data_IF_548716130841
#
_entry.id   IF_548716130841
#
_cell.length_a   1.000
_cell.length_b   1.000
_cell.length_c   1.000
_cell.angle_alpha   90.00
_cell.angle_beta   90.00
_cell.angle_gamma   90.00
#
_symmetry.space_group_name_H-M   'P 1'
#
loop_
_entity.id
_entity.type
_entity.pdbx_description
1 polymer ?
#
# COMPACT_ATOMS: atom_id res chain seq x y z
N UNK A 1 13.30 -20.10 10.50
CA UNK A 1 13.84 -19.91 8.89
C UNK A 1 12.82 -19.41 8.29
N UNK A 2 12.17 -17.71 8.65
CA UNK A 2 11.32 -17.49 7.52
C UNK A 2 11.23 -17.11 6.49
N UNK A 3 10.71 -18.28 5.70
CA UNK A 3 10.68 -18.53 4.29
C UNK A 3 10.11 -16.74 3.49
N UNK A 4 10.82 -16.56 2.99
CA UNK A 4 10.38 -15.11 2.42
C UNK A 4 8.96 -15.52 0.92
N UNK A 5 8.52 -15.18 1.77
CA UNK A 5 6.95 -15.28 0.67
C UNK A 5 7.37 -14.48 -0.96
N UNK A 6 6.87 -15.87 -1.64
CA UNK A 6 7.06 -14.92 -3.03
C UNK A 6 6.19 -13.64 -3.60
N UNK A 7 6.73 -13.29 -4.80
CA UNK A 7 5.71 -11.84 -5.44
C UNK A 7 4.47 -12.54 -5.41
N UNK A 8 4.13 -13.58 -6.00
CA UNK A 8 2.93 -13.73 -6.27
C UNK A 8 2.15 -14.39 -5.24
N UNK A 9 2.54 -14.55 -4.38
CA UNK A 9 2.20 -15.09 -2.61
C UNK A 9 1.41 -13.52 -2.19
N UNK A 10 2.69 -12.93 -2.46
CA UNK A 10 2.50 -11.42 -1.82
C UNK A 10 0.95 -10.90 -2.70
N UNK A 11 1.21 -10.60 -3.97
CA UNK A 11 -0.19 -10.22 -5.11
C UNK A 11 -1.51 -11.02 -4.53
N UNK A 12 -1.20 -12.42 -4.20
CA UNK A 12 -2.66 -12.65 -4.01
C UNK A 12 -3.08 -12.72 -2.49
N UNK A 13 -2.27 -12.25 -1.61
CA UNK A 13 -2.61 -11.97 -0.27
C UNK A 13 -2.85 -10.35 0.08
N UNK A 14 -2.24 -9.41 -0.84
CA UNK A 14 -2.52 -8.18 -0.50
C UNK A 14 -3.34 -7.43 -1.46
N UNK A 15 -3.33 -7.82 -2.48
CA UNK A 15 -4.08 -7.41 -4.00
C UNK A 15 -5.51 -7.78 -4.27
N UNK A 16 -5.53 -9.96 -3.93
CA UNK A 16 -7.00 -10.33 -3.90
C UNK A 16 -7.55 -9.76 -2.98
N UNK A 17 -7.42 -9.73 -1.28
CA UNK A 17 -7.91 -9.48 -0.36
C UNK A 17 -8.21 -7.97 -0.09
N UNK A 18 -7.53 -7.05 0.08
CA UNK A 18 -7.52 -6.04 0.33
C UNK A 18 -7.68 -4.90 -0.70
N UNK A 19 -7.31 -4.95 -2.19
CA UNK A 19 -7.64 -4.07 -3.16
C UNK A 19 -8.69 -4.36 -3.82
N UNK A 20 -10.26 -3.33 -3.65
CA UNK A 20 -10.88 -3.20 -4.84
C UNK A 20 -10.93 -3.12 -6.03
N UNK A 21 -9.71 -2.53 -6.44
CA UNK A 21 -9.45 -2.27 -7.88
C UNK A 21 -8.91 -3.19 -8.43
N UNK A 22 -8.21 -4.17 -7.97
CA UNK A 22 -7.64 -5.11 -8.46
C UNK A 22 -7.68 -6.21 -9.59
N UNK A 23 -7.37 -6.35 -10.59
CA UNK A 23 -7.42 -7.02 -11.18
C UNK A 23 -7.14 -8.35 -11.98
N UNK A 24 -7.16 -9.25 -11.55
CA UNK A 24 -6.24 -10.48 -11.76
C UNK A 24 -5.71 -11.02 -12.95
N UNK A 25 -6.64 -10.81 -13.71
CA UNK A 25 -6.29 -10.82 -15.48
C UNK A 25 -5.60 -9.70 -16.12
N UNK A 26 -5.27 -8.87 -15.68
CA UNK A 26 -5.06 -7.61 -16.34
C UNK A 26 -3.00 -7.26 -16.25
N UNK A 27 -2.84 -7.24 -17.75
CA UNK A 27 -1.68 -7.10 -17.62
C UNK A 27 -0.88 -5.48 -17.12
N UNK A 28 -0.79 -5.68 -15.43
CA UNK A 28 -0.76 -4.29 -15.10
C UNK A 28 1.05 -4.22 -15.30
N UNK A 29 1.35 -3.48 -16.26
CA UNK A 29 2.58 -3.05 -16.08
C UNK A 29 3.11 -2.38 -14.87
N UNK A 30 1.70 -1.84 -14.35
CA UNK A 30 2.57 -0.65 -12.95
C UNK A 30 2.24 -1.27 -12.07
N UNK A 31 3.04 -1.82 -11.24
CA UNK A 31 2.13 -2.32 -9.67
C UNK A 31 2.35 -0.83 -9.22
N UNK A 32 1.09 -1.34 -7.96
CA UNK A 32 0.92 -0.11 -7.08
C UNK A 32 1.62 0.62 -6.06
N UNK A 33 1.60 1.34 -5.44
CA UNK A 33 3.19 2.18 -4.89
C UNK A 33 2.78 1.15 -3.04
N UNK A 34 1.74 0.97 -2.88
CA UNK A 34 0.91 -0.27 -1.97
C UNK A 34 1.75 -1.14 -1.99
N UNK A 35 1.92 -1.92 -2.83
CA UNK A 35 2.33 -2.76 -3.36
C UNK A 35 4.14 -3.17 -2.82
N UNK A 36 4.70 -2.45 -4.10
CA UNK A 36 6.21 -1.85 -3.80
C UNK A 36 6.58 -1.56 -2.62
N UNK A 37 5.93 -0.79 -1.83
CA UNK A 37 6.15 -0.73 -0.36
C UNK A 37 6.38 -1.52 0.69
N UNK A 38 5.04 -2.50 0.28
CA UNK A 38 5.38 -3.94 1.64
C UNK A 38 6.08 -4.93 0.71
N UNK A 39 6.08 -5.17 -0.57
CA UNK A 39 7.61 -5.85 -0.96
C UNK A 39 8.82 -5.10 -0.62
N UNK A 40 9.03 -4.26 -0.57
CA UNK A 40 10.74 -3.92 -0.05
C UNK A 40 10.57 -3.89 1.62
N UNK A 41 9.65 -3.63 2.26
CA UNK A 41 9.72 -3.99 3.56
C UNK A 41 10.11 -5.24 3.87
N UNK A 42 9.65 -6.15 3.94
CA UNK A 42 9.87 -7.45 3.18
C UNK A 42 10.81 -7.91 3.02
N UNK A 43 11.31 -7.73 1.70
CA UNK A 43 12.69 -7.53 1.12
C UNK A 43 13.96 -7.31 2.25
N UNK A 44 13.66 -6.38 2.93
CA UNK A 44 14.31 -5.84 4.35
C UNK A 44 14.37 -6.53 5.01
N UNK A 45 13.73 -7.52 5.57
CA UNK A 45 13.17 -8.63 6.75
C UNK A 45 12.41 -8.19 7.63
N UNK A 46 11.36 -7.24 7.65
CA UNK A 46 10.28 -6.85 7.94
C UNK A 46 9.31 -7.64 8.02
N UNK A 47 8.79 -8.19 9.46
CA UNK A 47 7.59 -8.87 9.64
C UNK A 47 6.31 -7.91 9.60
N UNK A 48 5.83 -8.23 8.56
CA UNK A 48 4.31 -7.66 8.11
C UNK A 48 3.40 -8.71 8.32
N UNK A 49 2.24 -8.42 9.38
CA UNK A 49 1.27 -9.12 9.42
C UNK A 49 0.13 -8.90 7.99
N UNK A 50 -0.19 -10.07 7.80
CA UNK A 50 -1.39 -9.80 7.10
C UNK A 50 -2.39 -10.25 7.76
N UNK A 51 -3.24 -9.70 8.16
CA UNK A 51 -4.65 -9.89 8.78
C UNK A 51 -5.78 -8.97 8.29
N UNK A 52 -7.06 -9.11 8.86
CA UNK A 52 -8.04 -8.37 8.50
C UNK A 52 -7.85 -6.96 9.27
N UNK A 53 -7.66 -6.14 8.11
CA UNK A 53 -7.71 -4.72 9.07
C UNK A 53 -9.17 -4.09 9.86
N UNK A 54 -8.66 -4.35 11.06
CA UNK A 54 -9.76 -4.26 12.26
C UNK A 54 -9.93 -2.52 12.02
N UNK A 55 -10.90 -2.13 11.71
CA UNK A 55 -11.63 -0.37 11.81
C UNK A 55 -11.02 0.72 10.71
N UNK A 56 -11.66 2.29 10.62
CA UNK A 56 -11.30 2.73 10.28
C UNK A 56 -9.57 3.23 10.34
N UNK A 57 -9.19 3.43 9.56
CA UNK A 57 -7.59 4.78 9.24
C UNK A 57 -7.79 5.80 10.19
N UNK A 58 -7.13 6.34 11.24
CA UNK A 58 -7.05 7.53 11.84
C UNK A 58 -6.81 9.15 10.37
N UNK A 59 -8.02 9.73 11.30
CA UNK A 59 -7.55 10.86 10.09
C UNK A 59 -6.34 11.65 10.24
N UNK A 60 -5.15 11.50 10.99
CA UNK A 60 -4.18 11.97 10.44
C UNK A 60 -2.81 10.93 9.63
N UNK A 61 -3.15 9.55 10.12
CA UNK A 61 -2.72 8.58 9.35
C UNK A 61 -3.30 9.09 7.48
N UNK A 62 -4.56 9.03 7.76
CA UNK A 62 -5.23 9.49 6.41
C UNK A 62 -4.48 10.94 5.39
N UNK A 63 -4.52 11.38 6.20
CA UNK A 63 -3.19 12.74 5.97
C UNK A 63 -1.91 12.46 5.29
N UNK A 64 -1.19 11.92 6.65
CA UNK A 64 0.19 11.36 6.30
C UNK A 64 0.35 10.89 4.96
N UNK A 65 -0.54 9.78 5.01
CA UNK A 65 -0.51 8.65 3.65
C UNK A 65 -0.80 9.74 2.30
N UNK A 66 -1.64 10.54 2.32
CA UNK A 66 -2.08 11.49 1.06
C UNK A 66 -1.12 12.34 0.79
N UNK A 67 -0.12 13.09 1.36
CA UNK A 67 0.76 13.55 1.41
C UNK A 67 2.02 12.70 1.01
N UNK A 68 2.13 11.77 1.45
CA UNK A 68 3.72 10.94 1.42
C UNK A 68 3.49 9.63 0.60
N UNK A 69 2.61 9.50 0.29
CA UNK A 69 2.79 7.86 -0.72
C UNK A 69 1.66 8.21 -1.79
N UNK A 70 0.35 8.56 -1.32
CA UNK A 70 -0.49 9.27 -2.46
C UNK A 70 0.11 10.35 -3.38
N UNK A 71 0.86 11.48 -2.96
CA UNK A 71 1.52 12.36 -4.13
C UNK A 71 2.87 11.65 -5.14
N UNK A 72 2.85 9.91 -4.89
CA UNK A 72 4.27 9.96 -5.70
C UNK A 72 3.20 8.72 -6.47
N UNK A 73 1.75 8.11 -6.13
CA UNK A 73 1.67 7.16 -6.92
C UNK A 73 0.96 7.50 -8.09
N UNK A 74 1.53 6.65 -9.51
CA UNK A 74 1.47 6.69 -10.75
C UNK A 74 -0.28 6.89 -11.44
N UNK A 75 -0.95 6.31 -10.16
CA UNK A 75 -2.52 6.73 -10.32
C UNK A 75 -3.53 7.46 -9.51
N UNK A 76 -2.42 8.53 -8.92
CA UNK A 76 -2.92 9.82 -8.41
C UNK A 76 -3.57 10.94 -8.78
N UNK A 77 -3.06 11.45 -10.43
CA UNK A 77 -3.20 12.43 -10.62
C UNK A 77 -4.88 12.23 -11.86
N UNK A 78 -4.83 11.14 -12.33
CA UNK A 78 -5.89 10.76 -13.33
C UNK A 78 -6.23 9.79 -13.08
N UNK A 79 -6.14 8.34 -12.18
CA UNK A 79 -7.01 7.32 -11.78
C UNK A 79 -7.81 7.33 -10.62
N UNK A 80 -7.34 8.04 -9.49
CA UNK A 80 -7.67 8.03 -8.19
C UNK A 80 -9.14 9.10 -7.32
N UNK A 81 -10.04 8.37 -8.16
CA UNK A 81 -11.98 8.96 -7.42
C UNK A 81 -11.56 8.80 -6.12
N UNK A 82 -10.76 8.53 -5.61
CA UNK A 82 -10.78 8.76 -3.82
C UNK A 82 -10.41 9.68 -3.43
N UNK A 83 -9.33 10.25 -4.14
CA UNK A 83 -8.28 11.53 -3.96
C UNK A 83 -9.22 13.12 -4.19
N UNK A 84 -10.01 13.07 -5.45
CA UNK A 84 -10.50 13.49 -6.12
C UNK A 84 -11.98 14.08 -5.20
N UNK A 85 -12.37 12.81 -3.91
CA UNK A 85 -12.97 13.66 -2.94
C UNK A 85 -14.70 13.02 -3.64
N UNK A 86 -14.57 12.41 -4.91
CA UNK A 86 -16.08 11.69 -4.95
C UNK A 86 -16.49 10.65 -4.25
N UNK A 87 -17.61 11.25 -3.87
CA UNK A 87 -18.53 9.90 -2.65
C UNK A 87 -18.36 9.05 -3.43
N UNK A 88 -18.97 8.09 -2.33
CA UNK A 88 -18.94 6.45 -2.10
C UNK A 88 -17.56 5.13 -2.59
N UNK A 89 -16.76 6.50 -2.73
CA UNK A 89 -15.23 5.63 -3.73
C UNK A 89 -14.30 5.59 -2.28
N UNK A 90 -13.97 3.84 -2.07
CA UNK A 90 -13.23 3.26 -1.52
C UNK A 90 -12.02 3.56 -1.35
N UNK A 91 -10.95 3.81 -0.30
CA UNK A 91 -9.58 4.02 -0.68
C UNK A 91 -9.00 2.66 -1.08
N UNK A 92 -7.60 2.78 -2.15
CA UNK A 92 -7.34 1.62 -2.69
C UNK A 92 -6.69 0.54 -1.35
N UNK A 93 -6.60 -0.66 -1.65
CA UNK A 93 -5.92 -1.63 -0.66
C UNK A 93 -4.87 -1.36 -0.12
N UNK A 94 -3.78 -0.79 -1.07
CA UNK A 94 -2.40 -0.24 -0.88
C UNK A 94 -2.18 0.69 0.00
N UNK A 95 -3.32 1.59 0.28
CA UNK A 95 -3.79 3.25 1.41
C UNK A 95 -4.38 2.27 2.56
N UNK A 96 -5.18 1.57 2.39
CA UNK A 96 -5.84 0.50 3.42
C UNK A 96 -5.02 -0.32 4.50
N UNK A 97 -4.25 -0.88 3.97
CA UNK A 97 -3.10 -1.79 4.27
C UNK A 97 -2.22 -0.63 4.81
N UNK A 98 -1.54 -0.06 4.51
CA UNK A 98 -0.62 0.66 5.07
C UNK A 98 -0.74 1.69 6.04
N UNK A 99 -1.90 1.90 5.29
CA UNK A 99 -2.84 2.91 7.47
C UNK A 99 -3.31 1.84 8.18
N UNK A 100 -3.22 0.85 8.12
CA UNK A 100 -3.73 -0.14 9.13
C UNK A 100 -2.45 -0.64 10.00
N UNK A 101 -1.13 -0.59 8.63
CA UNK A 101 0.37 -0.88 9.25
C UNK A 101 1.07 0.53 10.41
N UNK A 102 0.27 1.33 9.77
CA UNK A 102 1.17 2.87 10.95
C UNK A 102 0.23 3.23 11.80
N UNK A 103 -1.33 3.03 11.87
CA UNK A 103 -2.05 2.95 13.20
C UNK A 103 -1.79 1.61 14.16
N UNK A 104 -1.19 1.01 13.99
CA UNK A 104 -0.97 -0.32 14.01
C UNK A 104 0.49 -0.43 15.24
N UNK A 105 1.08 1.17 14.72
CA UNK A 105 2.65 1.60 14.70
C UNK A 105 3.33 -0.09 14.18
N UNK A 106 3.13 -0.59 13.85
CA UNK A 106 4.14 -1.73 13.17
C UNK A 106 4.99 -1.20 11.97
N UNK A 107 4.64 -0.31 11.25
CA UNK A 107 5.45 0.46 10.15
C UNK A 107 5.62 1.82 10.54
N UNK A 108 6.65 2.88 10.39
CA UNK A 108 6.88 4.22 10.14
C UNK A 108 6.55 4.83 8.99
N UNK A 109 6.35 6.22 8.88
CA UNK A 109 6.88 7.35 7.53
C UNK A 109 8.18 7.06 6.99
N UNK A 110 8.93 7.09 8.22
CA UNK A 110 9.78 6.87 8.01
C UNK A 110 10.41 5.49 6.86
N UNK A 111 9.94 4.67 7.70
CA UNK A 111 10.00 3.23 6.92
C UNK A 111 9.47 3.30 5.02
N UNK A 112 8.89 3.85 4.78
CA UNK A 112 7.80 4.29 3.53
C UNK A 112 8.84 5.25 3.17
N UNK A 113 9.18 6.19 3.52
CA UNK A 113 10.19 7.33 2.79
C UNK A 113 11.64 6.47 2.45
N UNK A 114 12.50 5.50 2.99
CA UNK A 114 13.69 5.32 2.62
C UNK A 114 13.36 4.13 1.65
N UNK A 115 12.35 3.58 1.27
CA UNK A 115 12.12 2.68 0.29
C UNK A 115 12.02 3.27 -1.38
N UNK A 116 11.26 4.75 -1.27
CA UNK A 116 10.83 5.64 -2.45
C UNK A 116 12.14 6.49 -3.14
N UNK A 117 13.11 6.67 -1.37
CA UNK A 117 14.53 7.31 -2.36
C UNK A 117 15.67 6.14 -3.05
N UNK A 118 15.36 5.11 -3.24
CA UNK A 118 15.56 3.82 -4.45
C UNK A 118 15.57 4.25 -5.48
N UNK A 119 14.64 4.80 -6.43
CA UNK A 119 14.26 5.04 -7.25
C UNK A 119 14.76 6.22 -8.24
N UNK A 120 15.78 6.63 -7.53
CA UNK A 120 16.62 7.75 -7.93
C UNK A 120 18.05 8.00 -8.17
N UNK A 121 18.69 6.69 -8.18
CA UNK A 121 19.74 6.52 -8.15
C UNK A 121 19.56 5.43 -9.51
#
# INVERSE_FOLDING_TARGET
MIESMDKKELEATLCLNYCPYYKPFKDEGLACNGFTIVERLMARGRDIPFGSPAGDVSSDTKKALVRDICNACPFYIRDCDFTAGKEDTQPCGGFSFLGHLLDAKIITLDDMHNINYTLFK
#
